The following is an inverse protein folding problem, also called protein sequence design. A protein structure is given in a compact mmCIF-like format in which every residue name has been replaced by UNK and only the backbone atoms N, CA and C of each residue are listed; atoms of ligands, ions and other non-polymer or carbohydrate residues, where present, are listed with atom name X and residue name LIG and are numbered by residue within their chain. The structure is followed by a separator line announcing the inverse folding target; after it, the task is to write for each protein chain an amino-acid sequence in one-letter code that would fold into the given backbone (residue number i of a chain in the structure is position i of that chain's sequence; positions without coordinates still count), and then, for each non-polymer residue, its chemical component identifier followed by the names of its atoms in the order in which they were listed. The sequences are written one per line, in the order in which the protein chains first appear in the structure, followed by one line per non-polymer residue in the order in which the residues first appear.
data_IF_818097003192
#
_entry.id   IF_818097003192
#
_cell.length_a   1.000
_cell.length_b   1.000
_cell.length_c   1.000
_cell.angle_alpha   90.00
_cell.angle_beta   90.00
_cell.angle_gamma   90.00
#
_symmetry.space_group_name_H-M   'P 1'
#
loop_
_entity.id
_entity.type
_entity.pdbx_description
1 polymer ?
#
# COMPACT_ATOMS: atom_id res chain seq x y z
N UNK A 1 34.80 5.99 -21.13
CA UNK A 1 34.37 5.36 -19.95
C UNK A 1 34.86 4.42 -18.85
N UNK A 2 35.32 4.56 -17.48
CA UNK A 2 36.17 4.05 -17.02
C UNK A 2 34.88 2.91 -16.49
N UNK A 3 35.68 1.26 -16.19
CA UNK A 3 34.96 0.31 -15.39
C UNK A 3 34.06 0.47 -14.19
N UNK A 4 34.61 1.43 -12.97
CA UNK A 4 33.41 1.66 -12.36
C UNK A 4 31.79 2.93 -12.72
N UNK A 5 32.43 3.67 -13.69
CA UNK A 5 31.30 4.45 -14.32
C UNK A 5 30.33 3.22 -14.63
N UNK A 6 30.60 2.61 -15.68
CA UNK A 6 30.15 1.59 -16.26
C UNK A 6 29.13 0.14 -15.10
N UNK A 7 29.98 0.00 -13.96
CA UNK A 7 29.19 -0.75 -13.31
C UNK A 7 28.48 -0.08 -12.50
N UNK A 8 28.81 1.15 -12.16
CA UNK A 8 27.49 2.01 -12.09
C UNK A 8 26.07 2.47 -12.57
N UNK A 9 26.46 2.66 -13.65
CA UNK A 9 25.43 2.49 -14.82
C UNK A 9 24.98 1.46 -14.85
N UNK A 10 25.36 0.21 -14.81
CA UNK A 10 24.36 -1.19 -14.97
C UNK A 10 23.83 -1.33 -13.19
N UNK A 11 24.22 -0.93 -12.57
CA UNK A 11 23.74 -1.20 -11.04
C UNK A 11 22.15 -0.45 -10.92
N UNK A 12 22.29 0.87 -11.15
CA UNK A 12 21.54 1.88 -11.41
C UNK A 12 20.45 1.61 -12.32
N UNK A 13 20.86 1.04 -13.12
CA UNK A 13 19.73 0.19 -14.51
C UNK A 13 18.84 -0.83 -13.94
N UNK A 14 19.48 -2.07 -12.94
CA UNK A 14 19.24 -3.26 -12.17
C UNK A 14 17.91 -2.41 -11.54
N UNK A 15 18.69 -1.39 -10.08
CA UNK A 15 17.89 -0.70 -9.30
C UNK A 15 16.74 -0.46 -9.48
N UNK A 16 16.42 0.47 -11.00
CA UNK A 16 15.25 0.96 -11.18
C UNK A 16 14.40 0.68 -11.61
N UNK A 17 15.18 -0.98 -12.56
CA UNK A 17 13.63 -1.75 -13.08
C UNK A 17 13.52 -2.53 -11.96
N UNK A 18 13.99 -3.36 -10.94
CA UNK A 18 13.25 -3.59 -9.90
C UNK A 18 12.50 -3.19 -8.97
N UNK A 19 13.04 -1.57 -8.55
CA UNK A 19 12.03 -0.54 -8.10
C UNK A 19 10.90 -0.64 -9.07
N UNK A 20 10.22 -0.44 -10.38
CA UNK A 20 9.37 0.04 -11.15
C UNK A 20 8.49 -1.75 -11.22
N UNK A 21 9.19 -2.66 -11.15
CA UNK A 21 8.52 -4.09 -11.15
C UNK A 21 7.81 -4.13 -9.81
N UNK A 22 8.71 -4.01 -8.09
CA UNK A 22 7.97 -4.02 -7.17
C UNK A 22 6.64 -2.92 -7.32
N UNK A 23 6.79 -1.78 -7.71
CA UNK A 23 5.63 -0.87 -7.34
C UNK A 23 4.19 -1.05 -7.97
N UNK A 24 4.61 -1.78 -9.25
CA UNK A 24 3.44 -2.33 -10.12
C UNK A 24 2.67 -2.93 -9.65
N UNK A 25 3.63 -4.09 -9.15
CA UNK A 25 3.12 -5.53 -8.39
C UNK A 25 2.01 -4.94 -6.94
N UNK A 26 3.24 -4.05 -6.47
CA UNK A 26 2.11 -4.25 -5.14
C UNK A 26 0.36 -2.93 -5.09
N UNK A 27 1.08 -2.12 -6.34
CA UNK A 27 0.00 -1.54 -7.32
C UNK A 27 -1.41 -2.58 -7.70
N UNK A 28 -0.85 -3.65 -8.36
CA UNK A 28 -2.07 -4.33 -8.59
C UNK A 28 -2.80 -5.31 -7.56
N UNK A 29 -2.33 -5.71 -7.08
CA UNK A 29 -2.34 -6.23 -5.79
C UNK A 29 -3.00 -5.55 -5.07
N UNK A 30 -2.69 -3.74 -4.87
CA UNK A 30 -3.71 -3.19 -4.06
C UNK A 30 -4.65 -2.54 -4.77
N UNK A 31 -4.63 -2.55 -6.27
CA UNK A 31 -6.17 -2.49 -7.04
C UNK A 31 -6.95 -3.77 -7.25
N UNK A 32 -6.37 -5.01 -6.73
CA UNK A 32 -7.73 -6.08 -6.62
C UNK A 32 -8.10 -5.97 -5.39
N UNK A 33 -9.61 -5.91 -5.53
CA UNK A 33 -10.19 -6.63 -4.29
C UNK A 33 -9.62 -7.35 -3.23
N UNK A 34 -9.37 -7.31 -2.04
CA UNK A 34 -8.64 -8.48 -1.76
C UNK A 34 -9.53 -10.04 -1.89
N UNK A 35 -8.76 -10.78 -2.26
CA UNK A 35 -9.16 -12.07 -2.33
C UNK A 35 -9.65 -12.53 -0.58
N UNK A 36 -10.56 -12.18 -0.48
CA UNK A 36 -10.90 -12.25 0.93
C UNK A 36 -12.00 -13.51 1.03
N UNK A 37 -11.74 -14.95 1.61
CA UNK A 37 -13.20 -15.65 1.47
C UNK A 37 -14.21 -15.02 2.75
N UNK A 38 -15.36 -14.91 2.35
CA UNK A 38 -16.34 -15.01 2.73
C UNK A 38 -16.07 -14.59 4.27
N UNK A 39 -15.43 -15.51 5.73
CA UNK A 39 -15.46 -16.01 6.59
C UNK A 39 -14.59 -14.39 7.04
N UNK A 40 -13.50 -13.97 6.26
CA UNK A 40 -12.76 -13.11 6.44
C UNK A 40 -13.33 -11.89 6.05
N UNK A 41 -14.24 -11.73 5.29
CA UNK A 41 -15.22 -10.18 5.23
C UNK A 41 -15.99 -10.47 5.93
N UNK A 42 -17.15 -11.09 6.54
CA UNK A 42 -18.11 -11.06 7.73
C UNK A 42 -17.16 -10.80 9.33
N UNK A 43 -15.77 -11.48 9.11
CA UNK A 43 -14.76 -11.31 10.52
C UNK A 43 -14.49 -9.68 10.26
N UNK A 44 -13.95 -9.51 9.40
CA UNK A 44 -13.81 -7.52 9.36
C UNK A 44 -14.62 -6.85 9.24
N UNK A 45 -15.57 -7.21 8.73
CA UNK A 45 -17.25 -6.33 8.77
C UNK A 45 -17.34 -6.40 10.27
N UNK A 46 -17.63 -7.46 11.42
CA UNK A 46 -17.92 -7.70 12.64
C UNK A 46 -16.80 -6.72 13.55
N UNK A 47 -15.72 -6.69 13.02
CA UNK A 47 -14.68 -5.73 13.63
C UNK A 47 -14.64 -4.52 13.89
N UNK A 48 -14.30 -4.01 12.10
CA UNK A 48 -14.32 -2.80 11.82
C UNK A 48 -15.76 -2.13 11.11
N UNK A 49 -16.84 -2.61 11.39
CA UNK A 49 -18.28 -2.42 10.68
C UNK A 49 -18.04 -2.71 9.42
N UNK A 50 -19.42 -2.46 9.15
CA UNK A 50 -19.50 -2.35 7.46
C UNK A 50 -18.82 -1.18 7.04
N UNK A 51 -18.12 -1.23 5.82
CA UNK A 51 -17.20 -0.47 4.86
C UNK A 51 -18.38 0.49 4.24
N UNK A 52 -19.45 0.84 5.01
CA UNK A 52 -20.33 2.19 4.93
C UNK A 52 -18.99 3.34 4.63
N UNK A 53 -19.74 4.19 4.09
CA UNK A 53 -19.02 5.73 4.31
C UNK A 53 -18.88 6.52 5.04
N UNK A 54 -17.72 6.49 5.79
CA UNK A 54 -17.35 6.93 6.92
C UNK A 54 -17.86 8.08 7.12
N UNK A 55 -18.95 8.66 7.94
CA UNK A 55 -19.88 9.63 8.17
C UNK A 55 -18.97 10.84 7.82
N UNK A 56 -18.92 12.44 7.38
CA UNK A 56 -17.94 12.68 7.31
C UNK A 56 -17.76 13.89 8.41
N UNK A 57 -16.76 13.27 9.12
CA UNK A 57 -16.39 13.95 10.34
C UNK A 57 -16.25 15.39 10.18
N UNK A 58 -17.09 16.07 10.30
CA UNK A 58 -17.00 17.74 10.76
C UNK A 58 -16.39 18.56 11.29
N UNK A 59 -15.54 17.61 12.18
CA UNK A 59 -14.60 18.41 12.92
C UNK A 59 -13.28 17.48 13.45
N UNK A 60 -12.58 17.74 12.81
CA UNK A 60 -11.34 16.25 12.50
C UNK A 60 -11.29 15.22 13.74
N UNK A 61 -11.35 14.05 13.60
CA UNK A 61 -11.21 12.86 15.32
C UNK A 61 -10.23 13.99 16.23
N UNK A 62 -10.38 14.84 16.87
CA UNK A 62 -10.03 15.23 17.89
C UNK A 62 -9.13 14.08 18.58
N UNK A 63 -8.32 13.72 18.35
CA UNK A 63 -6.90 13.05 18.96
C UNK A 63 -6.45 14.04 20.32
N UNK A 64 -7.36 14.76 21.24
CA UNK A 64 -7.06 14.88 22.48
C UNK A 64 -6.35 14.49 23.15
N UNK A 65 -5.21 13.86 23.94
CA UNK A 65 -5.39 13.16 25.16
C UNK A 65 -6.09 13.92 26.38
N UNK A 66 -6.64 12.80 27.23
CA UNK A 66 -7.33 13.61 28.44
C UNK A 66 -6.33 12.73 29.97
N UNK A 67 -5.42 13.59 29.16
CA UNK A 67 -3.96 13.78 30.30
C UNK A 67 -3.52 15.23 30.81
#
# INVERSE_FOLDING_TARGET
MSRPVLIVSVLALVAAAASGATFYLVQADAAAPPDMSEEQRISREKFFGTAEELPSIEKGQEMRPRW
#
